data_IF_442169419318
#
_entry.id   IF_442169419318
#
_cell.length_a   1.000
_cell.length_b   1.000
_cell.length_c   1.000
_cell.angle_alpha   90.00
_cell.angle_beta   90.00
_cell.angle_gamma   90.00
#
_symmetry.space_group_name_H-M   'P 1'
#
loop_
_entity.id
_entity.type
_entity.pdbx_description
1 polymer ?
#
# COMPACT_ATOMS: atom_id res chain seq x y z
N UNK A 1 -9.04 -5.09 -13.75
CA UNK A 1 -9.50 -4.82 -14.90
C UNK A 1 -10.74 -4.69 -14.79
N UNK A 2 -11.32 -5.51 -14.75
CA UNK A 2 -13.13 -6.15 -15.33
C UNK A 2 -13.96 -5.09 -14.13
N UNK A 3 -13.15 -4.64 -12.72
CA UNK A 3 -14.07 -3.85 -12.02
C UNK A 3 -13.72 -2.51 -12.88
N UNK A 4 -12.84 -1.67 -13.29
CA UNK A 4 -12.37 -0.47 -13.83
C UNK A 4 -13.75 -0.47 -15.07
N UNK A 5 -13.96 -1.53 -15.97
CA UNK A 5 -14.57 -1.76 -17.02
C UNK A 5 -15.90 -1.47 -16.66
N UNK A 6 -16.69 -2.20 -15.68
CA UNK A 6 -17.67 -2.41 -15.29
C UNK A 6 -17.90 -0.81 -14.28
N UNK A 7 -16.84 -0.46 -14.00
CA UNK A 7 -17.41 0.88 -13.38
C UNK A 7 -18.03 1.94 -14.27
N UNK A 8 -16.90 2.51 -15.37
CA UNK A 8 -16.84 2.96 -16.63
C UNK A 8 -18.51 3.10 -16.80
N UNK A 9 -18.86 1.93 -17.54
CA UNK A 9 -19.75 1.27 -17.94
C UNK A 9 -21.43 1.86 -17.21
N UNK A 10 -21.05 1.53 -15.99
CA UNK A 10 -22.51 1.90 -14.69
C UNK A 10 -22.69 3.38 -14.77
N UNK A 11 -21.26 4.45 -14.79
CA UNK A 11 -21.77 5.40 -15.10
C UNK A 11 -22.49 5.84 -16.19
N UNK A 12 -21.58 5.34 -17.59
CA UNK A 12 -21.71 5.66 -18.63
C UNK A 12 -23.59 5.69 -18.92
N UNK A 13 -24.41 4.25 -18.21
CA UNK A 13 -25.63 3.82 -18.18
C UNK A 13 -26.82 4.50 -17.35
N UNK A 14 -25.96 5.83 -16.86
CA UNK A 14 -26.95 6.68 -15.90
C UNK A 14 -27.42 7.87 -17.12
N UNK A 15 -26.62 8.01 -18.45
CA UNK A 15 -27.00 9.02 -19.63
C UNK A 15 -28.55 8.21 -19.86
N UNK A 16 -29.06 7.42 -20.34
CA UNK A 16 -30.02 6.62 -20.99
C UNK A 16 -31.19 7.21 -19.93
N UNK A 17 -30.89 6.87 -18.83
CA UNK A 17 -31.85 7.00 -17.00
C UNK A 17 -32.43 8.40 -17.48
N UNK A 18 -31.72 9.26 -17.62
CA UNK A 18 -31.14 10.79 -17.58
C UNK A 18 -32.53 11.19 -18.74
N UNK A 19 -32.00 10.56 -19.63
CA UNK A 19 -32.89 10.93 -21.34
C UNK A 19 -34.46 10.64 -21.10
N UNK A 20 -34.39 9.09 -20.45
CA UNK A 20 -35.94 8.80 -20.26
C UNK A 20 -36.24 9.38 -19.65
N UNK A 21 -35.91 9.50 -18.24
CA UNK A 21 -36.76 10.39 -16.83
C UNK A 21 -36.70 12.29 -17.22
N UNK A 22 -35.85 12.60 -17.93
CA UNK A 22 -36.41 14.14 -18.30
C UNK A 22 -36.67 14.34 -19.64
N UNK A 23 -36.67 13.50 -20.51
CA UNK A 23 -37.10 13.72 -22.16
C UNK A 23 -38.11 12.70 -22.45
N UNK A 24 -38.62 11.75 -21.69
CA UNK A 24 -39.59 10.63 -22.11
C UNK A 24 -38.39 9.45 -22.92
N UNK A 25 -39.59 8.21 -23.89
CA UNK A 25 -38.44 7.69 -24.62
C UNK A 25 -38.20 8.15 -25.62
N UNK A 26 -37.31 7.60 -26.07
CA UNK A 26 -36.67 8.52 -27.11
C UNK A 26 -36.90 7.51 -28.17
N UNK A 27 -37.66 8.54 -29.10
CA UNK A 27 -38.08 7.98 -30.30
C UNK A 27 -36.93 7.65 -31.80
N UNK A 28 -35.77 7.29 -31.63
CA UNK A 28 -34.66 6.72 -32.48
C UNK A 28 -35.02 5.45 -32.97
N UNK A 29 -35.96 5.37 -33.91
CA UNK A 29 -36.21 3.79 -34.80
C UNK A 29 -34.92 3.29 -35.90
N UNK A 30 -34.36 4.31 -35.70
CA UNK A 30 -33.24 4.16 -36.97
C UNK A 30 -31.58 4.34 -36.01
N UNK A 31 -30.97 3.11 -36.64
CA UNK A 31 -29.86 2.84 -35.99
C UNK A 31 -29.45 4.06 -36.70
N UNK A 32 -28.47 4.56 -35.72
CA UNK A 32 -27.58 5.72 -36.00
C UNK A 32 -26.00 5.18 -36.93
N UNK A 33 -25.63 6.26 -37.40
CA UNK A 33 -24.60 5.54 -39.12
C UNK A 33 -23.61 6.33 -38.12
N UNK A 34 -22.05 5.94 -37.79
CA UNK A 34 -21.09 6.49 -37.61
C UNK A 34 -20.50 7.35 -39.05
N UNK A 35 -20.29 8.70 -38.69
CA UNK A 35 -19.84 9.71 -40.02
C UNK A 35 -18.68 10.36 -39.74
N UNK A 36 -18.17 10.71 -38.40
CA UNK A 36 -16.87 10.67 -38.67
C UNK A 36 -16.44 10.94 -36.79
N UNK A 37 -15.45 10.87 -36.44
CA UNK A 37 -14.63 11.45 -35.31
C UNK A 37 -15.01 12.08 -34.13
N UNK A 38 -15.81 13.27 -34.58
CA UNK A 38 -15.89 14.13 -33.38
C UNK A 38 -17.59 14.07 -33.42
N UNK A 39 -18.35 12.99 -33.78
CA UNK A 39 -19.65 12.86 -33.49
C UNK A 39 -19.65 11.56 -32.65
N UNK A 40 -18.52 10.82 -32.14
CA UNK A 40 -18.13 9.95 -31.32
C UNK A 40 -19.08 9.66 -30.28
N UNK A 41 -19.28 10.81 -29.68
CA UNK A 41 -20.32 10.95 -28.54
C UNK A 41 -21.60 11.12 -28.92
N UNK A 42 -21.91 11.89 -29.60
CA UNK A 42 -23.07 11.53 -29.88
C UNK A 42 -23.86 10.44 -30.78
N UNK A 43 -23.01 9.75 -31.65
CA UNK A 43 -22.85 8.70 -31.74
C UNK A 43 -23.70 7.44 -30.65
N UNK A 44 -22.70 7.40 -29.13
CA UNK A 44 -22.81 6.54 -28.95
C UNK A 44 -23.84 6.81 -27.72
N UNK A 45 -24.35 8.07 -27.71
CA UNK A 45 -25.97 8.27 -27.13
C UNK A 45 -26.88 8.12 -27.88
N UNK A 46 -26.86 8.27 -28.78
CA UNK A 46 -27.83 7.92 -30.16
C UNK A 46 -27.87 6.20 -29.97
N UNK A 47 -27.12 5.75 -30.12
CA UNK A 47 -26.79 4.35 -29.75
C UNK A 47 -27.53 3.33 -28.91
N UNK A 48 -27.33 4.08 -27.65
CA UNK A 48 -27.59 3.93 -26.24
C UNK A 48 -29.44 4.22 -26.21
N UNK A 49 -29.51 4.91 -27.10
CA UNK A 49 -31.08 5.11 -27.02
C UNK A 49 -31.62 5.00 -28.04
N UNK A 50 -31.29 3.86 -29.49
CA UNK A 50 -31.59 2.91 -30.09
C UNK A 50 -31.95 1.66 -29.19
N UNK A 51 -31.09 1.48 -28.35
CA UNK A 51 -31.21 0.87 -28.12
C UNK A 51 -32.51 0.54 -26.53
N UNK A 52 -31.87 1.16 -25.92
CA UNK A 52 -33.86 1.60 -25.29
C UNK A 52 -35.07 1.89 -26.12
N UNK A 53 -34.54 2.13 -26.69
CA UNK A 53 -36.22 2.26 -27.78
C UNK A 53 -36.66 0.79 -28.63
N UNK A 54 -35.21 0.08 -29.00
CA UNK A 54 -35.60 -1.29 -29.66
C UNK A 54 -36.46 -1.94 -28.81
N UNK A 55 -36.04 -1.88 -27.42
CA UNK A 55 -36.66 -2.95 -26.13
C UNK A 55 -37.77 -2.51 -25.69
N UNK A 56 -38.23 -1.21 -25.77
CA UNK A 56 -39.20 -0.04 -25.37
C UNK A 56 -40.55 -0.09 -26.13
N UNK A 57 -40.28 -0.16 -27.20
CA UNK A 57 -41.14 0.32 -28.12
C UNK A 57 -41.30 1.81 -28.28
N UNK A 58 -42.17 2.11 -27.77
CA UNK A 58 -43.01 3.30 -27.21
C UNK A 58 -43.30 3.82 -25.88
N UNK A 59 -43.16 2.59 -25.16
CA UNK A 59 -43.69 2.52 -23.56
C UNK A 59 -42.20 3.09 -22.68
N UNK A 60 -42.87 4.16 -22.19
CA UNK A 60 -42.08 5.12 -21.01
C UNK A 60 -42.39 4.18 -20.04
N UNK A 61 -43.16 3.31 -19.57
CA UNK A 61 -42.82 2.19 -18.33
C UNK A 61 -42.03 1.56 -18.99
N UNK A 62 -41.67 1.04 -19.79
CA UNK A 62 -40.94 -0.33 -20.33
C UNK A 62 -39.67 0.48 -20.40
N UNK A 63 -39.43 1.39 -20.78
CA UNK A 63 -38.45 2.24 -21.05
C UNK A 63 -37.43 2.11 -20.39
N UNK A 64 -38.40 3.11 -18.76
CA UNK A 64 -37.65 3.08 -17.60
C UNK A 64 -37.13 1.88 -17.14
N UNK A 65 -38.13 0.76 -17.08
CA UNK A 65 -37.75 -0.75 -16.05
C UNK A 65 -36.59 -0.91 -17.28
N UNK A 66 -36.58 -1.06 -18.37
CA UNK A 66 -35.04 -1.54 -19.33
C UNK A 66 -34.02 -0.97 -18.30
N UNK A 67 -33.66 0.47 -18.56
CA UNK A 67 -32.79 1.33 -18.00
C UNK A 67 -32.10 0.64 -16.55
N UNK A 68 -33.21 0.96 -15.67
CA UNK A 68 -33.16 0.79 -14.44
C UNK A 68 -32.33 -0.69 -14.25
N UNK A 69 -33.37 -1.64 -14.82
CA UNK A 69 -32.69 -3.40 -14.85
C UNK A 69 -30.87 -3.34 -15.65
N UNK A 70 -30.74 -2.42 -16.61
CA UNK A 70 -29.52 -1.94 -16.87
C UNK A 70 -28.16 -2.04 -15.88
N UNK A 71 -28.86 -0.88 -15.57
CA UNK A 71 -27.97 -0.12 -13.92
C UNK A 71 -27.91 -1.10 -13.39
N UNK A 72 -28.95 -1.53 -12.49
CA UNK A 72 -28.79 -2.57 -11.29
C UNK A 72 -27.63 -3.40 -12.02
N UNK A 73 -27.61 -4.07 -12.88
CA UNK A 73 -26.86 -5.18 -13.26
C UNK A 73 -25.54 -5.09 -13.55
N UNK A 74 -25.71 -4.04 -14.28
CA UNK A 74 -23.98 -2.92 -14.62
C UNK A 74 -23.41 -2.91 -12.64
N UNK A 75 -23.78 -2.25 -12.06
CA UNK A 75 -23.67 -2.12 -10.80
C UNK A 75 -23.49 -2.92 -9.66
N UNK A 76 -24.29 -4.47 -9.68
CA UNK A 76 -24.06 -5.81 -9.67
C UNK A 76 -22.89 -6.14 -10.52
N UNK A 77 -22.80 -6.46 -11.59
CA UNK A 77 -21.10 -6.99 -12.04
C UNK A 77 -20.10 -5.93 -11.65
N UNK A 78 -19.66 -4.86 -11.82
CA UNK A 78 -19.03 -3.64 -10.96
C UNK A 78 -18.83 -4.20 -9.12
N UNK A 79 -19.26 -4.34 -8.61
CA UNK A 79 -19.74 -5.12 -7.42
C UNK A 79 -18.96 -6.30 -6.91
N UNK A 80 -19.71 -7.14 -7.68
CA UNK A 80 -19.45 -8.37 -7.92
C UNK A 80 -17.54 -8.82 -8.20
N UNK A 81 -16.96 -8.06 -9.04
CA UNK A 81 -15.74 -7.62 -9.84
C UNK A 81 -14.93 -7.40 -8.70
N UNK A 82 -15.48 -6.24 -7.92
CA UNK A 82 -14.87 -5.82 -6.90
C UNK A 82 -14.73 -6.48 -6.17
N UNK A 83 -15.20 -7.43 -5.35
CA UNK A 83 -15.25 -8.36 -4.19
C UNK A 83 -14.15 -9.51 -5.12
N UNK A 84 -14.05 -9.94 -5.95
CA UNK A 84 -12.97 -10.93 -6.42
C UNK A 84 -11.87 -10.46 -6.48
N UNK A 85 -11.72 -8.96 -6.90
CA UNK A 85 -10.35 -8.11 -6.61
C UNK A 85 -9.81 -7.90 -5.45
N UNK A 86 -10.66 -8.01 -4.67
CA UNK A 86 -10.49 -7.52 -3.01
C UNK A 86 -9.98 -9.10 -1.91
N UNK A 87 -11.23 -9.98 -2.62
CA UNK A 87 -10.47 -11.97 -2.34
C UNK A 87 -9.11 -11.69 -2.67
N UNK A 88 -8.90 -11.48 -4.10
CA UNK A 88 -7.75 -12.30 -4.45
C UNK A 88 -6.51 -11.08 -4.48
N UNK A 89 -6.99 -10.15 -4.14
CA UNK A 89 -5.58 -9.53 -3.09
C UNK A 89 -5.52 -9.72 -2.22
N UNK A 90 -6.77 -10.02 -0.98
CA UNK A 90 -6.22 -10.38 0.21
C UNK A 90 -5.14 -11.86 0.53
N UNK A 91 -5.85 -12.77 -0.48
CA UNK A 91 -5.13 -13.81 -0.50
C UNK A 91 -3.41 -13.62 -0.95
N UNK A 92 -3.09 -13.11 -2.12
CA UNK A 92 -1.77 -12.73 -2.21
C UNK A 92 -1.13 -11.85 -1.03
N UNK A 93 -1.87 -11.03 -0.82
CA UNK A 93 -1.28 -10.10 0.45
C UNK A 93 -0.99 -10.95 1.86
N UNK A 94 -2.09 -11.93 1.86
CA UNK A 94 -1.61 -12.74 3.47
C UNK A 94 0.02 -13.82 2.87
N UNK A 95 -0.37 -14.47 1.90
CA UNK A 95 0.95 -15.04 1.19
C UNK A 95 2.04 -14.66 1.16
N UNK A 96 2.16 -13.58 0.38
CA UNK A 96 3.72 -12.89 0.52
C UNK A 96 3.96 -12.59 2.10
N UNK A 97 3.42 -12.20 3.15
CA UNK A 97 3.44 -11.61 4.44
C UNK A 97 3.91 -13.00 5.28
N UNK A 98 3.33 -14.13 4.75
CA UNK A 98 3.77 -15.27 5.42
C UNK A 98 4.96 -16.06 5.37
N UNK A 99 5.61 -15.86 3.58
CA UNK A 99 7.17 -16.24 2.95
C UNK A 99 7.80 -15.13 3.47
N UNK A 100 7.76 -13.56 3.32
CA UNK A 100 8.78 -12.67 4.41
C UNK A 100 8.96 -13.42 5.46
N UNK A 101 8.22 -13.42 6.60
CA UNK A 101 8.12 -13.70 7.69
C UNK A 101 8.93 -14.92 8.12
N UNK A 102 8.86 -15.98 7.34
CA UNK A 102 9.23 -17.56 7.04
C UNK A 102 10.65 -17.16 6.70
N UNK A 103 10.94 -16.30 5.65
CA UNK A 103 12.49 -16.51 5.14
C UNK A 103 13.37 -15.03 6.31
N UNK A 104 12.57 -14.37 7.45
CA UNK A 104 13.49 -13.44 8.13
C UNK A 104 13.53 -14.65 9.41
N UNK A 105 12.57 -15.27 9.73
CA UNK A 105 12.79 -16.22 10.84
C UNK A 105 13.98 -17.43 10.20
N UNK A 106 14.45 -18.08 9.36
CA UNK A 106 14.65 -18.93 8.36
C UNK A 106 16.56 -18.33 9.00
N UNK A 107 16.37 -16.80 8.02
CA UNK A 107 17.52 -16.01 8.60
C UNK A 107 17.99 -16.13 9.86
N UNK A 108 17.40 -15.30 10.77
CA UNK A 108 17.99 -15.05 11.86
C UNK A 108 18.30 -16.19 12.59
N UNK A 109 18.30 -17.47 12.88
CA UNK A 109 18.08 -18.74 13.30
C UNK A 109 20.07 -19.24 13.03
N UNK A 110 19.80 -18.82 11.61
CA UNK A 110 21.18 -19.17 10.52
C UNK A 110 22.37 -17.91 10.95
N UNK A 111 22.06 -16.64 11.42
CA UNK A 111 22.71 -15.59 11.68
C UNK A 111 24.07 -15.89 12.60
N UNK A 112 25.29 -15.20 12.58
CA UNK A 112 26.10 -15.32 13.32
C UNK A 112 25.94 -14.74 14.92
N UNK A 113 26.67 -15.07 15.66
CA UNK A 113 26.28 -14.97 17.35
C UNK A 113 26.60 -13.79 17.37
N UNK A 114 27.78 -13.17 16.66
CA UNK A 114 28.23 -11.63 16.96
C UNK A 114 27.21 -10.67 16.41
N UNK A 115 26.14 -10.78 15.28
CA UNK A 115 25.31 -10.24 15.03
C UNK A 115 24.60 -9.78 16.62
N UNK A 116 24.02 -11.22 17.34
CA UNK A 116 23.23 -10.53 18.38
C UNK A 116 23.51 -10.65 19.40
N UNK A 117 25.25 -10.31 19.79
CA UNK A 117 25.46 -8.85 20.59
C UNK A 117 25.56 -7.72 20.38
N UNK A 118 25.67 -7.08 18.65
CA UNK A 118 25.63 -6.07 18.29
C UNK A 118 24.40 -5.53 18.53
N UNK A 119 23.35 -5.78 17.79
CA UNK A 119 21.79 -5.98 17.93
C UNK A 119 21.14 -5.78 19.33
N UNK A 120 20.35 -5.09 19.25
CA UNK A 120 19.49 -5.52 20.52
C UNK A 120 17.88 -6.26 20.05
N UNK A 121 18.00 -7.26 20.85
CA UNK A 121 17.11 -8.12 20.36
C UNK A 121 15.33 -7.75 20.18
N UNK A 122 15.16 -6.16 20.81
CA UNK A 122 13.57 -6.02 20.30
C UNK A 122 13.92 -5.26 19.04
N UNK A 123 14.90 -4.88 18.52
CA UNK A 123 15.38 -4.51 17.21
C UNK A 123 14.74 -5.18 15.98
N UNK A 124 15.35 -6.41 16.35
CA UNK A 124 15.03 -8.01 15.58
C UNK A 124 13.41 -8.31 15.75
N UNK A 125 12.20 -8.08 16.84
CA UNK A 125 11.35 -8.35 17.09
C UNK A 125 10.12 -7.58 16.36
N UNK A 126 10.65 -6.27 16.47
CA UNK A 126 10.26 -5.20 15.22
C UNK A 126 9.96 -5.63 13.68
N UNK A 127 11.60 -5.94 13.58
CA UNK A 127 11.41 -6.68 12.20
C UNK A 127 10.96 -7.80 11.86
N UNK A 128 10.71 -8.37 12.64
CA UNK A 128 9.48 -9.64 12.30
C UNK A 128 8.13 -8.91 12.44
N UNK A 129 8.21 -7.93 13.25
CA UNK A 129 6.37 -8.02 13.52
C UNK A 129 6.30 -6.44 12.93
N UNK A 130 6.14 -5.21 13.39
CA UNK A 130 5.71 -4.18 13.39
C UNK A 130 6.10 -3.82 11.52
N UNK A 131 7.46 -3.92 11.26
CA UNK A 131 8.13 -3.66 9.85
C UNK A 131 7.44 -4.55 8.89
N UNK A 132 7.30 -5.91 8.96
CA UNK A 132 6.69 -6.81 8.38
C UNK A 132 5.09 -6.50 7.57
N UNK A 133 5.00 -6.48 8.91
CA UNK A 133 3.16 -5.32 8.61
C UNK A 133 3.20 -4.41 8.31
N UNK A 134 4.31 -3.52 8.13
CA UNK A 134 4.19 -2.09 7.34
C UNK A 134 4.46 -2.04 5.82
N UNK A 135 5.65 -3.17 5.74
CA UNK A 135 5.82 -3.78 4.31
C UNK A 135 4.50 -4.12 3.80
N UNK A 136 3.50 -5.27 4.94
CA UNK A 136 2.30 -5.81 4.15
C UNK A 136 1.38 -4.49 3.50
N UNK A 137 1.42 -3.38 4.41
CA UNK A 137 0.07 -2.48 4.59
C UNK A 137 0.62 -1.30 3.00
N UNK A 138 1.53 -1.10 3.46
CA UNK A 138 2.13 -0.46 2.59
C UNK A 138 2.23 -1.01 0.53
N UNK A 139 3.27 -1.87 0.43
CA UNK A 139 3.55 -2.24 -1.08
C UNK A 139 2.22 -3.37 -1.27
N UNK A 140 1.66 -3.85 -0.26
CA UNK A 140 0.52 -5.15 -1.20
C UNK A 140 -0.70 -4.09 -1.34
N UNK A 141 -1.22 -3.57 -0.19
CA UNK A 141 -2.57 -2.18 -1.03
C UNK A 141 -1.60 -1.37 -2.02
N UNK A 142 -0.31 -1.27 -2.43
CA UNK A 142 -0.16 -0.04 -3.47
C UNK A 142 -0.11 -0.91 -5.06
N UNK A 143 0.40 -2.16 -4.85
CA UNK A 143 -0.15 -3.05 -6.44
C UNK A 143 -1.27 -2.73 -6.47
N UNK A 144 -2.73 -3.35 -5.68
CA UNK A 144 -3.72 -3.35 -6.19
C UNK A 144 -4.27 -1.69 -6.76
N UNK A 145 -3.93 -0.59 -6.15
CA UNK A 145 -3.81 0.85 -6.21
C UNK A 145 -3.47 1.08 -8.08
N UNK A 146 -2.11 0.69 -8.04
CA UNK A 146 -1.28 1.19 -8.96
C UNK A 146 -1.62 0.05 -10.56
N UNK A 147 -2.48 -0.79 -9.97
CA UNK A 147 -3.36 -1.59 -11.33
C UNK A 147 -4.32 -0.62 -11.89
N UNK A 148 -5.74 -1.52 -10.57
CA UNK A 148 -7.12 -0.70 -10.73
C UNK A 148 -7.02 1.02 -10.79
N UNK A 149 -6.66 1.61 -10.03
CA UNK A 149 -7.06 2.84 -10.07
C UNK A 149 -6.68 3.56 -11.43
N UNK A 150 -5.36 3.67 -11.97
CA UNK A 150 -5.08 3.76 -12.90
C UNK A 150 -5.77 3.35 -14.51
N UNK A 151 -6.17 2.09 -14.60
CA UNK A 151 -7.25 1.38 -15.26
C UNK A 151 -8.38 1.97 -15.21
N UNK A 152 -8.96 2.35 -13.71
CA UNK A 152 -10.18 3.26 -13.83
C UNK A 152 -10.16 4.01 -14.28
N UNK A 153 -9.38 5.33 -14.19
CA UNK A 153 -8.63 6.36 -15.14
C UNK A 153 -8.44 6.19 -16.29
N UNK A 154 -8.24 5.61 -16.80
CA UNK A 154 -7.86 5.73 -18.11
C UNK A 154 -9.53 5.06 -19.09
N UNK A 155 -10.13 4.38 -17.77
CA UNK A 155 -11.31 4.08 -18.90
C UNK A 155 -12.92 4.90 -18.39
N UNK A 156 -12.72 5.37 -17.62
CA UNK A 156 -13.37 6.78 -17.40
C UNK A 156 -13.01 7.67 -17.86
N UNK A 157 -12.06 8.78 -17.98
CA UNK A 157 -11.38 9.28 -19.12
C UNK A 157 -11.35 9.25 -21.11
N UNK A 158 -11.30 7.36 -21.08
CA UNK A 158 -11.80 7.59 -21.99
C UNK A 158 -13.12 7.62 -22.33
N UNK A 159 -13.98 7.16 -21.64
CA UNK A 159 -15.33 7.30 -21.54
C UNK A 159 -16.19 9.27 -21.41
N UNK A 160 -15.15 9.72 -21.07
CA UNK A 160 -15.30 11.19 -21.01
C UNK A 160 -14.68 11.85 -22.29
N UNK A 161 -13.67 11.26 -22.53
CA UNK A 161 -12.94 12.29 -24.56
C UNK A 161 -14.17 11.67 -25.28
N UNK A 162 -14.95 10.57 -25.23
CA UNK A 162 -16.12 10.55 -25.75
C UNK A 162 -17.11 10.90 -26.13
N UNK A 163 -17.65 11.60 -24.65
CA UNK A 163 -18.58 12.89 -24.65
C UNK A 163 -18.32 13.76 -24.86
N UNK A 164 -17.11 14.33 -24.28
CA UNK A 164 -16.34 15.74 -24.60
C UNK A 164 -15.29 15.76 -24.68
N UNK A 165 -14.24 16.30 -25.58
CA UNK A 165 -12.87 16.16 -25.79
C UNK A 165 -12.57 18.06 -25.39
N UNK A 166 -13.22 19.11 -25.25
CA UNK A 166 -12.72 19.95 -24.79
C UNK A 166 -12.99 19.91 -23.32
N UNK A 167 -14.26 19.27 -23.20
CA UNK A 167 -14.17 19.22 -20.74
C UNK A 167 -13.14 18.17 -20.84
N UNK A 168 -12.64 17.48 -21.40
CA UNK A 168 -11.51 16.33 -20.93
C UNK A 168 -10.38 16.76 -20.91
N UNK A 169 -10.04 17.53 -21.76
CA UNK A 169 -8.39 18.15 -21.85
C UNK A 169 -8.18 18.97 -20.31
N UNK A 170 -9.61 19.89 -19.62
CA UNK A 170 -9.30 20.44 -18.57
C UNK A 170 -8.97 19.78 -17.53
N UNK A 171 -10.19 18.75 -17.82
CA UNK A 171 -9.60 17.46 -16.06
C UNK A 171 -8.08 17.05 -16.53
N UNK A 172 -7.54 16.77 -17.60
CA UNK A 172 -6.55 16.03 -18.07
C UNK A 172 -5.06 16.94 -17.45
N UNK A 173 -5.62 18.58 -17.70
CA UNK A 173 -4.97 19.40 -17.14
C UNK A 173 -4.87 19.55 -15.30
N UNK A 174 -6.32 19.30 -14.59
CA UNK A 174 -6.73 19.52 -13.53
C UNK A 174 -5.65 18.20 -12.42
N UNK A 175 -5.77 17.15 -12.85
CA UNK A 175 -5.02 15.88 -12.51
C UNK A 175 -3.77 16.24 -11.97
N UNK A 176 -3.32 16.54 -12.76
CA UNK A 176 -2.01 16.43 -12.28
C UNK A 176 -1.29 18.05 -11.54
N UNK A 177 -1.74 19.00 -11.50
CA UNK A 177 -2.13 19.95 -10.66
C UNK A 177 -2.52 19.58 -9.30
N UNK A 178 -3.43 18.94 -9.14
CA UNK A 178 -3.96 18.01 -7.93
C UNK A 178 -3.11 17.29 -7.23
N UNK A 179 -2.16 16.47 -7.76
CA UNK A 179 -1.34 15.55 -7.77
C UNK A 179 -0.38 16.06 -7.47
N UNK A 180 0.25 17.04 -7.69
CA UNK A 180 1.53 17.73 -7.30
C UNK A 180 1.11 18.45 -5.59
N UNK A 181 0.06 19.07 -5.53
CA UNK A 181 -0.16 19.69 -4.35
C UNK A 181 -0.44 18.48 -3.27
N UNK A 182 -1.16 17.58 -3.87
CA UNK A 182 -0.54 16.60 -2.34
C UNK A 182 0.67 15.77 -2.07
N UNK A 183 0.90 15.43 -3.78
CA UNK A 183 2.44 15.44 -3.27
C UNK A 183 3.62 16.21 -2.36
N UNK A 184 3.30 17.56 -2.76
CA UNK A 184 4.18 18.19 -1.50
C UNK A 184 3.49 18.19 -0.18
N UNK A 185 2.62 17.74 0.56
CA UNK A 185 2.43 17.16 1.49
C UNK A 185 3.27 15.70 2.01
N UNK A 186 3.29 14.89 0.57
CA UNK A 186 3.82 13.47 1.01
C UNK A 186 5.11 13.76 1.43
N UNK A 187 6.44 14.59 0.65
CA UNK A 187 7.34 14.93 0.60
C UNK A 187 7.94 15.05 1.88
N UNK A 188 7.19 15.74 2.83
CA UNK A 188 7.22 16.17 4.07
C UNK A 188 7.51 14.96 5.24
N UNK A 189 6.33 13.92 4.59
CA UNK A 189 6.07 13.12 5.64
C UNK A 189 6.82 11.86 5.72
N UNK A 190 7.93 11.37 4.91
CA UNK A 190 8.97 10.06 5.06
C UNK A 190 10.25 10.67 6.71
N UNK A 191 10.58 11.67 6.19
CA UNK A 191 11.62 12.11 7.16
C UNK A 191 10.73 12.10 8.62
N UNK A 192 9.45 12.65 9.22
CA UNK A 192 8.86 12.46 9.90
C UNK A 192 8.28 10.73 10.27
N UNK A 193 7.96 10.08 9.47
CA UNK A 193 7.22 8.32 9.52
C UNK A 193 9.01 7.85 10.55
N UNK A 194 10.13 7.85 9.82
CA UNK A 194 11.09 7.38 10.53
C UNK A 194 11.10 7.57 11.66
N UNK A 195 11.38 8.98 12.19
CA UNK A 195 11.60 9.84 13.84
C UNK A 195 10.45 8.40 14.27
N UNK A 196 9.13 8.67 14.05
CA UNK A 196 7.55 7.49 14.79
C UNK A 196 8.59 6.38 15.02
N UNK A 197 9.02 5.56 13.92
CA UNK A 197 8.83 4.44 13.94
C UNK A 197 10.64 3.86 14.75
N UNK A 198 11.16 4.60 15.31
CA UNK A 198 12.42 4.99 15.55
C UNK A 198 12.18 5.11 17.34
N UNK A 199 11.25 5.95 17.56
CA UNK A 199 10.62 5.74 18.85
C UNK A 199 9.53 4.39 19.55
N UNK A 200 8.62 4.58 18.23
CA UNK A 200 8.24 3.02 18.58
C UNK A 200 9.30 1.78 19.21
N UNK A 201 10.31 1.47 18.05
CA UNK A 201 11.71 0.85 18.15
C UNK A 201 12.12 1.19 19.71
N UNK A 202 12.72 1.81 20.30
CA UNK A 202 13.09 2.34 21.35
C UNK A 202 11.72 1.65 23.53
N UNK A 203 10.48 2.63 22.45
CA UNK A 203 9.59 1.99 23.52
C UNK A 203 9.48 0.37 23.62
N UNK A 204 9.53 -0.38 22.60
CA UNK A 204 9.64 -1.81 22.48
C UNK A 204 10.73 -2.47 23.37
N UNK A 205 12.16 -1.95 22.98
CA UNK A 205 13.19 -2.40 23.70
C UNK A 205 13.03 -1.90 25.23
N UNK A 206 12.80 -0.82 26.18
CA UNK A 206 12.42 -0.61 26.84
C UNK A 206 11.34 -1.57 27.37
N UNK A 207 10.74 -2.06 26.84
CA UNK A 207 9.20 -3.20 27.40
C UNK A 207 10.21 -4.21 27.78
N UNK A 208 11.29 -4.93 26.45
CA UNK A 208 11.86 -6.00 26.80
C UNK A 208 13.11 -5.84 27.62
N UNK A 209 13.74 -4.96 27.80
CA UNK A 209 14.63 -4.69 29.42
C UNK A 209 13.74 -5.10 30.48
N UNK A 210 12.44 -4.37 30.64
CA UNK A 210 11.71 -4.67 31.80
C UNK A 210 11.24 -5.96 31.90
N UNK A 211 11.42 -6.47 30.79
CA UNK A 211 10.14 -7.95 31.34
C UNK A 211 11.56 -9.12 31.13
N UNK A 212 12.52 -8.96 30.63
CA UNK A 212 13.93 -9.55 31.00
C UNK A 212 14.49 -9.38 31.63
N UNK A 213 14.58 -8.33 32.80
CA UNK A 213 15.40 -8.09 33.53
C UNK A 213 14.42 -7.57 35.10
N UNK A 214 13.04 -8.08 35.09
CA UNK A 214 12.31 -7.75 35.90
C UNK A 214 12.55 -7.69 37.74
N UNK A 215 13.54 -9.28 37.73
CA UNK A 215 13.40 -9.68 39.13
C UNK A 215 14.65 -8.56 39.11
N UNK A 216 15.61 -8.34 38.56
CA UNK A 216 16.61 -7.01 38.87
C UNK A 216 16.04 -6.05 39.29
N UNK A 217 15.15 -5.45 38.47
CA UNK A 217 14.15 -4.27 39.03
C UNK A 217 13.29 -4.27 39.89
N UNK A 218 12.83 -4.95 40.40
CA UNK A 218 12.76 -5.62 42.16
C UNK A 218 13.47 -5.37 43.07
N UNK A 219 14.08 -5.92 42.88
CA UNK A 219 15.53 -5.96 43.47
C UNK A 219 16.17 -5.41 44.09
N UNK A 220 16.32 -4.05 43.31
CA UNK A 220 16.74 -2.81 43.42
C UNK A 220 15.78 -1.73 43.19
N UNK A 221 14.45 -2.48 43.80
CA UNK A 221 13.65 -1.16 43.45
C UNK A 221 13.42 -0.32 42.48
N UNK A 222 13.82 0.01 41.74
CA UNK A 222 14.10 0.88 40.30
C UNK A 222 12.87 0.92 39.52
N UNK A 223 11.72 0.68 39.80
CA UNK A 223 10.38 0.55 39.02
C UNK A 223 10.29 2.41 38.32
N UNK A 224 10.68 3.08 39.16
CA UNK A 224 10.06 4.65 39.22
C UNK A 224 11.56 5.14 38.10
N UNK A 225 12.42 4.43 37.84
CA UNK A 225 13.64 4.76 36.82
C UNK A 225 13.06 4.56 35.26
N UNK A 226 12.95 3.14 35.21
CA UNK A 226 11.95 2.85 34.07
C UNK A 226 10.60 3.30 33.78
N UNK A 227 9.60 3.18 34.43
CA UNK A 227 8.60 4.48 34.45
C UNK A 227 9.14 5.40 34.00
N UNK A 228 9.76 6.04 34.25
CA UNK A 228 10.31 8.00 34.26
C UNK A 228 10.87 7.41 32.57
N UNK A 229 11.85 7.03 31.99
CA UNK A 229 12.18 5.79 31.21
C UNK A 229 11.26 6.10 29.92
N UNK A 230 10.65 5.07 29.87
CA UNK A 230 9.45 4.84 29.01
C UNK A 230 8.43 6.20 29.02
N UNK A 231 8.10 6.61 30.24
CA UNK A 231 7.09 8.10 30.05
C UNK A 231 7.88 9.26 29.37
N UNK A 232 8.50 9.11 29.18
CA UNK A 232 9.60 10.01 28.25
C UNK A 232 10.11 9.81 27.03
N UNK A 233 10.45 8.49 26.36
CA UNK A 233 10.03 8.02 25.20
C UNK A 233 8.74 7.86 24.57
N UNK A 234 7.68 8.19 25.39
CA UNK A 234 6.11 8.13 25.25
C UNK A 234 6.01 9.08 24.95
N UNK A 235 6.12 10.07 25.42
CA UNK A 235 5.37 11.34 25.13
C UNK A 235 5.90 12.25 23.84
N UNK A 236 7.83 11.78 23.66
CA UNK A 236 8.11 11.76 22.40
C UNK A 236 7.56 11.19 21.08
N UNK A 237 6.98 9.94 21.12
CA UNK A 237 6.41 9.42 20.58
C UNK A 237 4.95 9.90 20.04
N UNK A 238 4.33 10.03 21.26
CA UNK A 238 3.06 10.89 20.84
C UNK A 238 3.43 12.44 20.22
N UNK A 239 4.31 13.24 20.35
CA UNK A 239 4.63 14.13 20.08
C UNK A 239 4.86 14.38 18.44
N UNK A 240 5.61 13.51 18.34
CA UNK A 240 5.86 12.93 16.90
C UNK A 240 4.76 12.43 15.73
N UNK A 241 4.18 11.42 16.52
CA UNK A 241 3.25 10.96 15.76
C UNK A 241 2.29 11.79 15.39
N UNK A 242 1.92 12.34 16.84
CA UNK A 242 0.23 13.71 16.27
C UNK A 242 0.92 14.78 14.86
N UNK A 243 2.22 14.54 15.32
CA UNK A 243 2.99 16.20 14.27
C UNK A 243 2.90 14.61 12.83
N UNK A 244 2.92 13.75 12.81
CA UNK A 244 2.96 13.04 11.38
C UNK A 244 1.11 13.04 10.93
N UNK A 245 0.56 12.38 11.63
CA UNK A 245 -0.77 12.10 11.72
C UNK A 245 -1.57 13.66 11.58
N UNK A 246 -1.25 14.51 11.98
CA UNK A 246 -2.10 16.01 11.56
C UNK A 246 -1.44 16.34 10.46
N UNK A 247 -0.29 15.91 10.10
CA UNK A 247 0.48 16.59 8.30
C UNK A 247 -0.46 16.00 7.68
N UNK A 248 -0.44 14.37 7.66
CA UNK A 248 -1.13 13.75 6.85
C UNK A 248 -3.28 13.47 6.28
N UNK A 249 -3.46 14.38 7.73
CA UNK A 249 -5.09 14.48 7.89
C UNK A 249 -5.33 15.87 7.32
N UNK A 250 -4.10 17.06 6.76
CA UNK A 250 -4.44 18.22 5.56
C UNK A 250 -4.47 17.48 4.35
N UNK A 251 -4.23 16.22 4.06
CA UNK A 251 -4.43 15.62 2.69
C UNK A 251 -5.94 15.26 2.16
N UNK A 252 -6.81 14.69 3.04
CA UNK A 252 -8.13 14.87 2.76
C UNK A 252 -9.09 16.31 2.31
N UNK A 253 -8.76 16.91 3.38
CA UNK A 253 -9.69 18.45 3.02
C UNK A 253 -9.07 19.30 2.21
N UNK A 254 -8.11 19.33 2.03
CA UNK A 254 -6.86 20.25 0.70
C UNK A 254 -7.72 19.26 -0.69
N UNK A 255 -7.94 17.85 -0.67
CA UNK A 255 -8.11 17.61 -1.62
C UNK A 255 -9.77 17.39 -2.53
N UNK A 256 -10.21 17.19 -1.54
CA UNK A 256 -11.82 17.36 -1.23
C UNK A 256 -11.93 18.70 -2.04
N UNK A 257 -11.46 19.73 -1.51
CA UNK A 257 -11.87 21.31 -1.49
C UNK A 257 -11.11 21.25 -3.36
N UNK A 258 -9.81 21.07 -3.93
CA UNK A 258 -9.22 20.75 -5.28
C UNK A 258 -10.71 20.02 -6.01
N UNK A 259 -11.18 19.01 -5.28
CA UNK A 259 -12.22 18.16 -6.23
C UNK A 259 -13.49 19.07 -6.55
N UNK A 260 -14.05 19.90 -5.55
CA UNK A 260 -14.84 21.11 -5.48
C UNK A 260 -14.09 22.42 -6.78
N UNK A 261 -13.48 22.47 -6.69
CA UNK A 261 -12.61 23.39 -7.56
C UNK A 261 -12.85 22.82 -9.30
N UNK A 262 -12.19 21.51 -9.47
CA UNK A 262 -12.22 20.72 -10.41
C UNK A 262 -13.95 20.98 -10.95
N UNK A 263 -14.91 20.43 -10.39
CA UNK A 263 -16.29 20.73 -10.53
C UNK A 263 -16.83 22.05 -10.89
N UNK A 264 -16.24 22.64 -9.90
CA UNK A 264 -16.88 24.46 -10.13
C UNK A 264 -16.33 24.83 -11.53
N UNK A 265 -15.25 24.74 -12.05
CA UNK A 265 -14.64 25.17 -13.32
C UNK A 265 -15.24 24.22 -14.41
N UNK A 266 -15.68 22.91 -14.21
CA UNK A 266 -16.65 22.51 -15.14
C UNK A 266 -17.92 22.87 -15.05
N UNK A 267 -18.59 23.28 -14.25
CA UNK A 267 -19.71 23.71 -14.41
C UNK A 267 -20.12 25.09 -15.27
N UNK A 268 -18.91 25.76 -14.96
CA UNK A 268 -18.92 27.18 -15.55
C UNK A 268 -18.64 26.98 -16.61
N UNK A 269 -17.47 26.14 -17.36
CA UNK A 269 -17.06 26.63 -18.83
C UNK A 269 -18.49 25.54 -19.36
N UNK A 270 -18.99 23.94 -18.80
CA UNK A 270 -19.89 23.19 -19.22
C UNK A 270 -21.05 23.25 -19.41
N UNK A 271 -21.63 24.82 -18.32
CA UNK A 271 -22.76 25.10 -18.56
C UNK A 271 -22.71 26.41 -19.73
N UNK A 272 -21.45 26.78 -20.14
CA UNK A 272 -21.58 27.60 -21.39
C UNK A 272 -21.89 26.97 -22.10
N UNK A 273 -21.12 25.38 -22.60
CA UNK A 273 -21.00 24.52 -23.78
C UNK A 273 -22.80 23.91 -23.87
N UNK A 274 -23.01 23.94 -22.43
CA UNK A 274 -24.93 23.15 -22.66
C UNK A 274 -25.94 24.60 -22.70
N UNK A 275 -25.87 25.78 -22.63
CA UNK A 275 -26.68 26.66 -22.54
C UNK A 275 -26.22 27.92 -23.70
N UNK A 276 -25.16 28.33 -23.91
CA UNK A 276 -24.89 29.35 -24.90
C UNK A 276 -24.16 28.56 -25.80
N UNK A 277 -23.17 27.59 -26.13
CA UNK A 277 -22.83 26.99 -27.60
C UNK A 277 -23.72 25.85 -28.32
N UNK A 278 -24.53 25.21 -27.23
CA UNK A 278 -25.68 24.27 -27.62
C UNK A 278 -24.52 23.11 -27.73
N UNK A 279 -23.44 22.51 -28.03
CA UNK A 279 -22.77 21.58 -27.92
C UNK A 279 -22.65 20.52 -27.37
N UNK A 280 -23.73 20.45 -25.89
CA UNK A 280 -23.64 19.41 -25.07
C UNK A 280 -24.76 19.47 -24.85
N UNK A 281 -25.28 18.57 -24.82
CA UNK A 281 -26.93 18.00 -24.74
C UNK A 281 -26.91 18.11 -22.87
N UNK A 282 -27.79 18.81 -22.09
CA UNK A 282 -27.95 18.68 -20.57
C UNK A 282 -27.98 17.39 -20.13
N UNK A 283 -28.28 16.26 -20.37
CA UNK A 283 -28.32 14.50 -19.93
C UNK A 283 -26.73 13.95 -19.93
N UNK A 284 -26.23 14.31 -21.34
CA UNK A 284 -24.79 14.02 -21.41
C UNK A 284 -23.80 14.67 -20.46
N UNK A 285 -24.20 16.03 -20.31
CA UNK A 285 -23.52 16.86 -19.32
C UNK A 285 -23.49 16.84 -17.52
N UNK A 286 -24.77 15.99 -17.03
CA UNK A 286 -24.78 15.64 -16.21
C UNK A 286 -24.35 14.50 -15.80
N UNK A 287 -24.07 13.66 -16.80
CA UNK A 287 -23.32 12.05 -16.75
C UNK A 287 -21.88 12.18 -16.69
N UNK A 288 -21.52 13.37 -17.53
CA UNK A 288 -20.09 13.78 -17.41
C UNK A 288 -19.76 14.61 -15.93
N UNK A 289 -20.40 15.31 -15.86
CA UNK A 289 -20.08 15.48 -13.99
C UNK A 289 -20.02 13.98 -13.25
N UNK A 290 -20.91 13.33 -13.33
CA UNK A 290 -20.33 12.17 -12.21
C UNK A 290 -19.37 11.38 -12.44
N UNK A 291 -18.67 11.19 -13.72
CA UNK A 291 -17.66 10.73 -14.55
C UNK A 291 -16.67 11.52 -13.81
N UNK A 292 -16.87 12.79 -14.26
CA UNK A 292 -15.55 13.74 -13.24
C UNK A 292 -15.65 13.67 -11.96
N UNK A 293 -16.44 13.12 -11.27
CA UNK A 293 -16.24 13.28 -10.00
C UNK A 293 -15.87 11.51 -9.72
N UNK A 294 -16.55 10.28 -10.29
CA UNK A 294 -15.53 9.78 -10.30
C UNK A 294 -14.44 9.07 -10.51
N UNK A 295 -13.66 9.86 -11.38
CA UNK A 295 -12.24 10.12 -11.64
C UNK A 295 -10.99 10.75 -10.27
N UNK A 296 -11.96 11.37 -9.87
CA UNK A 296 -11.87 12.36 -8.55
C UNK A 296 -10.83 11.57 -7.85
N UNK A 297 -11.90 10.07 -7.41
CA UNK A 297 -11.53 9.43 -6.52
C UNK A 297 -10.12 8.42 -6.19
N UNK A 298 -9.93 7.56 -7.55
CA UNK A 298 -8.68 7.04 -7.51
C UNK A 298 -7.76 7.97 -8.21
N UNK A 299 -7.52 9.30 -8.63
CA UNK A 299 -6.76 10.09 -8.59
C UNK A 299 -5.78 10.57 -7.28
N UNK A 300 -7.03 10.59 -6.30
CA UNK A 300 -5.97 10.59 -5.15
C UNK A 300 -5.51 9.63 -4.53
N UNK A 301 -6.12 8.77 -4.53
CA UNK A 301 -5.82 7.15 -4.11
C UNK A 301 -4.39 6.67 -4.53
N UNK A 302 -4.37 7.60 -5.84
CA UNK A 302 -3.15 6.99 -6.44
C UNK A 302 -2.23 8.26 -5.37
N UNK A 303 -2.36 9.80 -5.60
CA UNK A 303 -1.39 10.49 -4.74
C UNK A 303 -1.12 9.80 -3.44
N UNK A 304 -2.16 8.77 -2.46
CA UNK A 304 -2.58 8.76 -1.14
C UNK A 304 -0.86 7.35 -0.96
N UNK A 305 -1.26 6.36 -2.14
CA UNK A 305 -0.42 5.26 -2.56
C UNK A 305 1.03 5.72 -2.47
N UNK A 306 1.53 6.36 -3.26
CA UNK A 306 2.91 7.22 -3.21
C UNK A 306 3.51 7.33 -2.02
N UNK A 307 2.36 7.89 -0.91
CA UNK A 307 3.10 8.19 0.39
C UNK A 307 3.43 7.19 1.11
N UNK A 308 2.88 5.99 0.95
CA UNK A 308 2.74 4.78 1.63
C UNK A 308 3.76 3.50 1.11
N UNK A 309 3.98 4.22 -0.53
CA UNK A 309 5.15 3.26 -0.89
C UNK A 309 6.62 3.99 -0.26
N UNK A 310 6.66 5.35 0.06
CA UNK A 310 7.75 5.53 0.78
C UNK A 310 8.16 5.22 2.19
N UNK A 311 7.00 4.74 2.48
CA UNK A 311 6.88 4.47 4.47
C UNK A 311 7.32 2.71 4.16
N UNK A 312 6.58 2.01 3.66
CA UNK A 312 6.78 0.65 3.11
C UNK A 312 8.38 0.25 2.76
N UNK A 313 8.84 1.53 2.09
CA UNK A 313 9.96 1.39 1.49
C UNK A 313 11.25 1.20 2.88
N UNK A 314 10.67 2.03 3.45
CA UNK A 314 11.88 2.16 5.06
C UNK A 314 11.80 0.78 5.82
N UNK A 315 10.34 0.34 5.83
CA UNK A 315 10.47 -1.04 6.63
C UNK A 315 10.88 -1.98 6.15
N UNK A 316 10.99 -2.47 4.33
CA UNK A 316 11.25 -2.77 3.72
C UNK A 316 12.63 -2.85 3.88
N UNK A 317 13.33 -2.05 3.47
CA UNK A 317 14.74 -1.79 4.12
C UNK A 317 15.31 -2.26 5.42
N UNK A 318 14.78 -2.45 6.38
CA UNK A 318 15.20 -3.01 7.20
C UNK A 318 14.68 -4.25 8.02
N UNK A 319 14.51 -4.90 6.93
CA UNK A 319 13.57 -6.51 6.72
C UNK A 319 14.67 -6.96 5.73
N UNK A 320 15.12 -6.75 4.66
CA UNK A 320 15.97 -7.20 3.54
C UNK A 320 16.96 -6.66 4.24
N UNK A 321 17.69 -5.80 5.03
CA UNK A 321 18.47 -5.74 5.62
C UNK A 321 19.00 -7.17 6.42
N UNK A 322 17.84 -7.86 7.17
CA UNK A 322 18.11 -8.97 8.01
C UNK A 322 18.15 -10.75 6.64
N UNK A 323 17.54 -9.97 5.73
CA UNK A 323 17.23 -11.31 4.65
C UNK A 323 18.63 -11.33 3.79
N UNK A 324 18.98 -10.59 3.56
CA UNK A 324 19.91 -9.86 2.61
C UNK A 324 22.33 -10.21 3.75
N UNK A 325 21.65 -10.79 4.93
CA UNK A 325 22.86 -10.63 5.69
C UNK A 325 24.04 -11.88 5.33
N UNK A 326 25.09 -11.90 5.31
CA UNK A 326 26.00 -13.11 5.04
C UNK A 326 25.60 -14.07 6.72
N UNK A 327 25.16 -15.48 6.26
CA UNK A 327 25.10 -16.37 7.30
C UNK A 327 26.84 -16.67 7.60
N UNK A 328 26.75 -17.33 8.99
CA UNK A 328 28.37 -17.84 9.40
C UNK A 328 28.59 -18.74 8.53
N UNK A 329 27.68 -19.41 7.92
CA UNK A 329 27.43 -21.09 7.22
C UNK A 329 27.70 -20.65 5.66
N UNK A 330 28.89 -20.46 5.22
CA UNK A 330 28.83 -20.48 4.04
C UNK A 330 28.66 -21.98 3.72
N UNK A 331 27.75 -22.87 2.73
CA UNK A 331 27.33 -24.23 2.80
C UNK A 331 28.46 -25.01 1.95
N UNK A 332 29.28 -24.25 1.27
CA UNK A 332 30.27 -24.67 0.21
C UNK A 332 31.46 -25.03 0.56
N UNK A 333 31.58 -25.84 1.91
CA UNK A 333 33.31 -26.79 2.11
C UNK A 333 32.53 -28.47 2.18
N UNK A 334 32.97 -29.36 1.46
CA UNK A 334 32.94 -30.88 1.65
C UNK A 334 32.64 -31.13 3.03
N UNK A 335 31.42 -31.15 3.27
CA UNK A 335 31.43 -31.86 4.25
C UNK A 335 31.51 -33.50 4.96
N UNK A 336 32.63 -33.39 5.00
CA UNK A 336 33.17 -35.08 5.71
C UNK A 336 32.19 -35.29 6.55
N UNK A 337 30.95 -36.34 6.52
CA UNK A 337 30.03 -37.01 7.47
C UNK A 337 31.35 -37.77 8.71
N UNK A 338 31.46 -37.44 9.74
CA UNK A 338 32.04 -37.52 10.46
C UNK A 338 31.21 -38.61 11.50
N UNK A 339 30.82 -40.22 11.26
CA UNK A 339 30.17 -40.91 11.67
C UNK A 339 30.42 -41.25 12.95
N UNK A 340 31.94 -41.38 13.75
CA UNK A 340 32.25 -41.61 15.20
C UNK A 340 33.07 -40.68 15.85
N UNK A 341 33.46 -40.21 16.17
CA UNK A 341 34.60 -39.92 16.88
C UNK A 341 35.68 -41.05 17.06
N UNK A 342 36.78 -40.83 17.03
CA UNK A 342 37.64 -42.29 16.92
C UNK A 342 38.76 -41.81 17.95
N UNK A 343 39.48 -40.49 17.92
CA UNK A 343 40.94 -39.99 18.25
C UNK A 343 40.57 -38.69 19.30
N UNK A 344 40.66 -37.84 18.66
CA UNK A 344 41.49 -36.86 19.90
C UNK A 344 40.68 -35.18 19.18
N UNK A 345 40.72 -34.30 20.35
CA UNK A 345 40.22 -33.08 20.39
C UNK A 345 41.68 -32.29 20.39
N UNK A 346 42.23 -31.31 19.01
CA UNK A 346 43.31 -31.04 19.43
C UNK A 346 42.90 -29.46 19.22
N UNK A 347 43.56 -28.40 20.03
CA UNK A 347 43.96 -27.21 19.84
C UNK A 347 45.80 -26.67 19.16
N UNK A 348 45.54 -26.35 18.35
CA UNK A 348 47.09 -26.72 17.73
C UNK A 348 47.49 -24.63 17.79
N UNK A 349 48.14 -23.96 18.55
CA UNK A 349 47.85 -22.50 18.70
C UNK A 349 47.27 -21.50 18.28
N UNK A 350 45.88 -21.65 19.26
CA UNK A 350 44.75 -21.41 19.13
C UNK A 350 45.02 -20.17 19.30
N UNK A 351 44.67 -18.76 18.31
CA UNK A 351 44.20 -17.56 18.80
C UNK A 351 42.48 -17.02 18.69
N UNK A 352 42.58 -16.15 19.41
CA UNK A 352 40.72 -15.76 19.22
C UNK A 352 40.71 -14.38 19.90
N UNK A 353 39.64 -13.16 19.37
CA UNK A 353 39.65 -12.11 19.75
C UNK A 353 37.87 -11.65 19.70
N UNK A 354 37.63 -11.39 20.31
CA UNK A 354 36.59 -10.53 20.01
C UNK A 354 36.63 -9.36 19.86
N UNK A 355 36.34 -8.97 18.85
CA UNK A 355 36.48 -7.45 17.52
C UNK A 355 38.10 -7.39 17.89
N UNK A 356 38.46 -6.26 18.60
CA UNK A 356 40.09 -5.69 18.92
C UNK A 356 41.19 -6.59 20.18
N UNK A 357 39.79 -7.05 21.32
CA UNK A 357 40.32 -7.69 22.20
C UNK A 357 40.91 -9.08 22.63
N UNK A 358 41.87 -9.22 22.59
CA UNK A 358 42.57 -10.46 22.19
C UNK A 358 42.28 -11.48 23.64
N UNK A 359 41.30 -12.24 23.33
CA UNK A 359 41.32 -13.67 24.51
C UNK A 359 41.68 -14.86 24.65
N UNK A 360 41.85 -15.74 23.64
CA UNK A 360 43.27 -16.54 23.50
C UNK A 360 44.42 -16.66 22.58
N UNK A 361 45.29 -16.42 23.26
CA UNK A 361 46.48 -16.01 22.54
C UNK A 361 47.63 -17.72 22.74
N UNK A 362 47.57 -18.00 21.33
CA UNK A 362 48.49 -19.55 21.34
C UNK A 362 48.15 -20.48 21.63
N UNK A 363 46.80 -21.37 22.44
CA UNK A 363 46.33 -21.88 23.16
C UNK A 363 46.60 -22.97 22.43
N UNK A 364 47.52 -24.33 23.30
CA UNK A 364 47.73 -25.57 22.20
C UNK A 364 47.66 -26.73 24.00
N UNK A 365 46.33 -27.44 22.90
CA UNK A 365 46.32 -29.13 24.11
C UNK A 365 45.75 -30.14 23.33
N UNK A 366 45.49 -31.09 24.02
CA UNK A 366 44.83 -32.27 22.85
C UNK A 366 43.97 -33.40 24.50
N UNK A 367 42.94 -33.64 23.87
CA UNK A 367 41.69 -34.44 24.97
C UNK A 367 41.78 -35.62 23.71
N UNK A 368 42.32 -36.94 24.14
CA UNK A 368 41.70 -37.52 24.07
C UNK A 368 40.66 -38.61 23.98
N UNK A 369 39.94 -39.34 23.14
CA UNK A 369 38.54 -40.43 23.68
C UNK A 369 38.72 -40.95 24.91
N UNK A 370 37.59 -40.70 25.30
CA UNK A 370 36.85 -40.73 27.08
C UNK A 370 37.54 -40.08 27.66
N UNK A 371 38.54 -39.58 27.70
CA UNK A 371 39.18 -37.96 28.57
C UNK A 371 38.08 -37.35 29.18
N UNK A 372 38.12 -36.63 29.95
CA UNK A 372 37.84 -35.79 31.05
C UNK A 372 38.42 -34.52 31.55
N UNK A 373 38.86 -33.77 30.81
CA UNK A 373 39.02 -32.48 31.47
C UNK A 373 38.43 -31.53 32.00
N UNK A 374 39.21 -30.98 32.94
CA UNK A 374 38.93 -29.77 34.00
C UNK A 374 39.30 -28.71 33.17
N UNK A 375 38.82 -27.61 32.92
CA UNK A 375 39.15 -26.00 32.61
C UNK A 375 39.52 -25.20 33.99
N UNK A 376 40.29 -24.82 34.50
CA UNK A 376 40.65 -24.05 36.10
C UNK A 376 41.56 -22.69 35.36
N UNK A 377 40.79 -21.63 36.24
CA UNK A 377 41.11 -19.87 35.27
C UNK A 377 40.69 -19.54 36.65
N UNK A 378 40.93 -17.99 36.90
CA UNK A 378 40.05 -16.82 37.08
C UNK A 378 39.02 -16.41 36.26
N UNK A 379 38.64 -15.21 36.93
CA UNK A 379 37.53 -14.86 35.98
C UNK A 379 37.74 -14.17 35.06
N UNK A 380 37.59 -14.39 33.65
CA UNK A 380 37.92 -13.68 32.34
C UNK A 380 39.33 -14.61 31.68
N UNK A 381 39.52 -15.61 32.27
CA UNK A 381 40.92 -16.39 32.23
C UNK A 381 40.66 -16.62 30.38
N UNK A 382 39.79 -16.92 29.47
CA UNK A 382 39.09 -17.35 28.48
C UNK A 382 38.42 -17.13 27.99
#
# INVERSE_FOLDING_TARGET
>A
MLYAFFSALAFLSLMPILEVLFNGSPKINIKPNYENYDSTGTFLEDWLNFQVSSFSGNDTENAILFVVGTVIILFFLKNLTNYFSLFFSTLIRNSVIKDIKEKVFDKIIVLPLKYFSENKKGDLIARMSSDVLEVQTSYLSIVEIFIRDPLTIVFTLGTMFIISFKLTLFVLFFIPISGLVISFIGKSLKKKSLIVQREQAELMSITEEVINGIKVIKTFLSENFFKSKFRTSNSKFLKFSNKLVNRQNIASPLSEFLGILVIGVLLWYGGKLVLIDMELKPTAFITYMGLAYGVLTPAKSISKAFYSLKKGNAAAERVFEIIDLDSEFKNDIDKEEINEFTDKIEFNKVSFSYEKNKVLKNLSFEVKKGEVVAIVGLSGSG
#
